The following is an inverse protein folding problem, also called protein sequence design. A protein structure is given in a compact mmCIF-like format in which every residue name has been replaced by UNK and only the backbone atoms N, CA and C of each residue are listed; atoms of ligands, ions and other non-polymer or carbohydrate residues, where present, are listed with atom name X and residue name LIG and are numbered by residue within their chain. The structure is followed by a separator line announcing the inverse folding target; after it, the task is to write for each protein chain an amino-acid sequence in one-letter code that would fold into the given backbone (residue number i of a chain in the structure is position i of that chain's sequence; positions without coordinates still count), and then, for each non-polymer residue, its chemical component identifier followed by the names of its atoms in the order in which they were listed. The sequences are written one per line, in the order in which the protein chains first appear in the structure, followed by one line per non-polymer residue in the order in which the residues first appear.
data_IF_825489169258
#
_entry.id   IF_825489169258
#
_cell.length_a   1.000
_cell.length_b   1.000
_cell.length_c   1.000
_cell.angle_alpha   90.00
_cell.angle_beta   90.00
_cell.angle_gamma   90.00
#
_symmetry.space_group_name_H-M   'P 1'
#
loop_
_entity.id
_entity.type
_entity.pdbx_description
1 polymer ?
#
# COMPACT_ATOMS: atom_id res chain seq x y z
N UNK A 1 -1.11 18.46 -16.74
CA UNK A 1 -2.07 17.21 -16.54
C UNK A 1 -2.68 17.31 -15.16
N UNK A 2 -3.36 16.57 -14.61
CA UNK A 2 -3.33 16.26 -13.54
C UNK A 2 -2.77 15.73 -12.75
N UNK A 3 -2.95 16.19 -11.17
CA UNK A 3 -1.94 15.87 -10.05
C UNK A 3 -2.39 13.74 -9.77
N UNK A 4 -0.86 13.60 -9.63
CA UNK A 4 -0.89 12.01 -9.01
C UNK A 4 -2.57 11.59 -8.05
N UNK A 5 -2.16 12.38 -7.20
CA UNK A 5 -3.02 12.52 -6.08
C UNK A 5 -4.68 11.99 -6.61
N UNK A 6 -4.77 12.98 -7.65
CA UNK A 6 -5.75 13.32 -8.46
C UNK A 6 -6.27 11.63 -8.94
N UNK A 7 -5.55 11.28 -9.51
CA UNK A 7 -6.01 10.22 -10.30
C UNK A 7 -6.57 8.95 -9.18
N UNK A 8 -5.39 8.77 -8.37
CA UNK A 8 -5.84 7.84 -6.74
C UNK A 8 -7.43 8.66 -6.59
N UNK A 9 -7.53 9.67 -6.25
CA UNK A 9 -9.01 9.92 -5.41
C UNK A 9 -10.27 9.30 -6.74
N UNK A 10 -9.36 9.99 -7.66
CA UNK A 10 -10.81 9.36 -8.71
C UNK A 10 -10.79 8.14 -9.02
N UNK A 11 -9.67 7.12 -8.75
CA UNK A 11 -9.81 5.56 -8.95
C UNK A 11 -10.92 5.33 -7.69
N UNK A 12 -9.91 5.69 -6.75
CA UNK A 12 -11.03 5.65 -4.94
C UNK A 12 -12.17 5.71 -5.02
N UNK A 13 -12.85 6.51 -5.70
CA UNK A 13 -14.18 7.07 -5.88
C UNK A 13 -14.79 5.81 -6.89
N UNK A 14 -14.58 5.69 -8.05
CA UNK A 14 -14.74 4.87 -8.82
C UNK A 14 -15.40 3.47 -8.44
N UNK A 15 -14.53 2.90 -6.88
CA UNK A 15 -14.67 1.63 -6.28
C UNK A 15 -15.63 2.03 -5.55
N UNK A 16 -16.26 3.13 -5.43
CA UNK A 16 -17.20 3.72 -3.99
C UNK A 16 -16.92 3.96 -2.49
N UNK A 17 -15.57 4.82 -2.82
CA UNK A 17 -15.06 5.05 -1.69
C UNK A 17 -14.61 6.61 -1.69
N UNK A 18 -15.63 6.84 -1.06
CA UNK A 18 -16.00 8.51 -0.71
C UNK A 18 -15.38 9.20 0.63
N UNK A 19 -15.46 8.87 2.05
CA UNK A 19 -14.74 9.31 2.28
C UNK A 19 -13.05 9.12 2.62
N UNK A 20 -11.81 10.08 2.55
CA UNK A 20 -10.42 10.58 2.91
C UNK A 20 -9.94 11.25 3.53
N UNK A 21 -9.32 10.41 4.16
CA UNK A 21 -8.07 10.81 4.84
C UNK A 21 -6.92 10.95 3.97
N UNK A 22 -6.32 12.04 4.29
CA UNK A 22 -4.94 12.61 3.50
C UNK A 22 -4.06 13.00 4.74
N UNK A 23 -3.22 12.04 4.87
CA UNK A 23 -1.76 12.10 5.81
C UNK A 23 -1.03 13.04 5.14
N UNK A 24 -0.99 13.86 5.62
CA UNK A 24 0.29 15.23 4.85
C UNK A 24 1.37 15.14 5.84
N UNK A 25 2.50 15.82 4.93
CA UNK A 25 3.97 16.61 5.72
C UNK A 25 4.31 17.08 5.22
N UNK A 26 5.33 17.02 4.78
CA UNK A 26 6.26 18.77 4.15
C UNK A 26 5.37 18.74 2.94
N UNK A 27 4.92 20.23 2.80
CA UNK A 27 4.00 21.55 1.85
C UNK A 27 2.31 20.72 1.83
N UNK A 28 2.46 20.38 2.99
CA UNK A 28 0.54 20.06 3.37
C UNK A 28 -0.08 21.30 3.19
N UNK A 29 -0.14 22.17 2.97
CA UNK A 29 -0.74 23.33 2.42
C UNK A 29 -0.57 23.23 1.05
N UNK A 30 -0.04 22.81 0.19
CA UNK A 30 -0.14 22.57 -0.99
C UNK A 30 -1.68 21.54 -1.86
N UNK A 31 -1.42 20.62 -0.62
CA UNK A 31 -2.22 20.00 -1.02
C UNK A 31 -3.40 20.00 -0.36
N UNK A 32 -3.75 20.53 0.91
CA UNK A 32 -4.78 20.97 1.26
C UNK A 32 -5.44 22.52 0.66
N UNK A 33 -4.96 23.03 -0.16
CA UNK A 33 -5.15 24.27 -0.91
C UNK A 33 -5.98 23.54 -2.42
N UNK A 34 -5.30 22.40 -2.86
CA UNK A 34 -5.95 22.12 -3.91
C UNK A 34 -6.75 21.04 -3.81
N UNK A 35 -7.22 20.02 -3.24
CA UNK A 35 -8.36 19.35 -2.71
C UNK A 35 -9.33 19.88 -1.58
N UNK A 36 -9.07 20.89 -0.84
CA UNK A 36 -10.33 21.62 -0.13
C UNK A 36 -11.06 20.39 0.73
N UNK A 37 -12.35 20.46 0.92
CA UNK A 37 -13.06 19.64 1.66
C UNK A 37 -13.53 18.47 0.56
N UNK A 38 -12.60 18.35 -0.53
CA UNK A 38 -12.71 17.18 -1.27
C UNK A 38 -14.51 17.26 -2.57
N UNK A 39 -14.96 18.03 -2.07
CA UNK A 39 -16.52 18.55 -3.04
C UNK A 39 -16.30 18.45 -4.32
N UNK A 40 -15.49 19.28 -4.61
CA UNK A 40 -15.01 19.98 -6.12
C UNK A 40 -14.50 18.34 -6.80
N UNK A 41 -14.08 17.09 -6.13
CA UNK A 41 -14.12 16.16 -6.80
C UNK A 41 -14.78 14.74 -6.42
N UNK A 42 -16.04 15.04 -5.82
CA UNK A 42 -16.94 14.52 -5.67
C UNK A 42 -16.71 13.47 -4.47
N UNK A 43 -16.16 13.59 -3.38
CA UNK A 43 -15.60 12.80 -2.25
C UNK A 43 -15.70 13.92 -0.84
N UNK A 44 -15.12 13.36 -0.03
CA UNK A 44 -15.14 13.93 1.25
C UNK A 44 -13.61 13.47 1.61
N UNK A 45 -13.13 14.65 1.90
CA UNK A 45 -11.74 14.87 2.17
C UNK A 45 -11.15 15.65 3.56
N UNK A 46 -10.67 14.66 4.76
CA UNK A 46 -10.30 15.31 5.96
C UNK A 46 -8.51 15.13 5.86
N UNK A 47 -7.61 16.17 6.91
CA UNK A 47 -6.64 15.66 6.87
C UNK A 47 -6.05 15.57 8.00
N UNK A 48 -5.16 14.99 8.18
CA UNK A 48 -4.21 14.67 9.29
C UNK A 48 -2.51 15.01 8.47
N UNK A 49 -2.23 15.28 10.02
CA UNK A 49 -0.33 15.68 9.97
C UNK A 49 0.49 14.39 10.33
N UNK A 50 0.94 14.04 9.71
CA UNK A 50 2.59 13.32 10.36
C UNK A 50 3.69 14.48 10.59
N UNK A 51 4.02 14.57 11.88
CA UNK A 51 4.45 14.96 12.32
C UNK A 51 5.87 14.54 12.19
N UNK A 52 6.23 13.52 12.32
CA UNK A 52 7.92 12.71 12.24
C UNK A 52 7.63 12.17 11.19
N UNK A 53 8.35 12.06 10.25
CA UNK A 53 8.91 10.81 8.73
C UNK A 53 9.12 9.94 9.46
N UNK A 54 9.21 9.32 10.26
CA UNK A 54 10.25 7.85 10.66
C UNK A 54 9.74 6.74 9.65
N UNK A 55 9.54 7.04 8.83
CA UNK A 55 8.75 5.49 8.32
C UNK A 55 7.50 5.21 7.62
N UNK A 56 6.70 4.20 7.11
CA UNK A 56 5.26 3.99 6.56
C UNK A 56 4.44 3.47 7.75
N UNK A 57 5.39 2.48 8.77
CA UNK A 57 4.72 2.07 9.20
C UNK A 57 3.46 2.51 10.36
N UNK A 58 3.69 3.82 10.73
CA UNK A 58 3.36 4.35 11.61
C UNK A 58 1.95 5.92 10.84
N UNK A 59 2.48 6.11 9.65
CA UNK A 59 1.86 6.55 8.95
C UNK A 59 0.32 7.03 9.09
N UNK A 60 -0.48 5.84 9.02
CA UNK A 60 -1.81 5.95 9.10
C UNK A 60 -2.51 6.12 10.26
N UNK A 61 -1.40 5.61 12.05
CA UNK A 61 -2.08 6.08 12.95
C UNK A 61 -2.63 7.25 13.13
N UNK A 62 -2.56 8.80 12.51
CA UNK A 62 -3.24 9.92 12.88
C UNK A 62 -4.68 9.97 12.27
N UNK A 63 -4.79 9.07 11.22
CA UNK A 63 -6.12 8.58 11.06
C UNK A 63 -6.82 7.54 11.55
N UNK A 64 -6.95 6.79 13.06
CA UNK A 64 -7.15 5.71 13.81
C UNK A 64 -8.43 6.50 14.00
N UNK A 65 -9.09 7.31 14.58
CA UNK A 65 -9.80 8.32 15.26
C UNK A 65 -11.15 8.24 14.30
N UNK A 66 -10.34 8.65 12.83
CA UNK A 66 -11.47 8.52 11.24
C UNK A 66 -12.23 7.74 11.53
N UNK A 67 -11.47 6.36 10.67
CA UNK A 67 -11.37 5.41 10.64
C UNK A 67 -12.25 4.47 11.97
N UNK A 68 -12.55 4.57 13.19
CA UNK A 68 -13.05 4.12 14.03
C UNK A 68 -12.59 2.67 14.11
N UNK A 69 -13.66 2.15 13.97
CA UNK A 69 -14.10 0.48 13.77
C UNK A 69 -14.21 -0.19 12.59
N UNK A 70 -14.21 0.63 11.32
CA UNK A 70 -14.31 0.19 9.78
C UNK A 70 -13.15 -0.09 9.55
N UNK A 71 -13.31 -1.20 8.24
CA UNK A 71 -12.18 -1.01 7.44
C UNK A 71 -11.88 -0.52 6.53
N UNK A 72 -10.63 -0.32 6.30
CA UNK A 72 -10.11 1.04 5.42
C UNK A 72 -8.80 0.44 4.66
N UNK A 73 -9.06 1.28 3.22
CA UNK A 73 -7.57 1.03 1.81
C UNK A 73 -6.84 1.91 2.52
N UNK A 74 -5.41 1.75 2.51
CA UNK A 74 -4.74 2.38 2.22
C UNK A 74 -3.67 2.50 1.31
N UNK A 75 -3.47 3.67 0.56
CA UNK A 75 -2.46 3.94 -0.72
C UNK A 75 -1.86 4.68 -0.29
N UNK A 76 -0.42 4.97 -0.59
CA UNK A 76 1.24 5.65 -0.87
C UNK A 76 0.24 6.80 -1.94
N UNK A 77 0.84 8.15 -1.57
CA UNK A 77 -0.25 9.09 -2.84
C UNK A 77 1.27 9.17 -3.75
N UNK A 78 2.14 8.12 -4.52
CA UNK A 78 2.85 8.35 -5.13
C UNK A 78 2.77 7.24 -6.55
N UNK A 79 1.59 5.90 -5.93
CA UNK A 79 1.67 4.77 -6.55
C UNK A 79 0.36 4.94 -7.47
N UNK A 80 0.10 4.40 -9.16
CA UNK A 80 -0.49 4.97 -10.21
C UNK A 80 -0.82 3.68 -10.42
N UNK A 81 -2.04 3.22 -10.28
CA UNK A 81 -2.89 1.70 -11.03
C UNK A 81 -4.24 2.06 -11.74
N UNK A 82 -4.22 1.41 -12.50
CA UNK A 82 -5.82 1.50 -13.26
C UNK A 82 -6.90 1.51 -11.87
N UNK A 83 -7.96 2.36 -12.38
CA UNK A 83 -8.85 2.82 -11.31
C UNK A 83 -9.84 1.60 -10.90
N UNK A 84 -9.84 0.15 -11.98
CA UNK A 84 -10.49 -0.75 -11.76
C UNK A 84 -9.75 -1.53 -10.35
N UNK A 85 -8.71 -1.54 -10.16
CA UNK A 85 -7.63 -1.90 -9.42
C UNK A 85 -8.63 -2.24 -7.87
N UNK A 86 -8.58 -0.71 -7.40
CA UNK A 86 -9.52 -0.31 -6.15
C UNK A 86 -10.88 -1.43 -5.85
N UNK A 87 -11.52 -1.24 -7.26
CA UNK A 87 -12.63 -1.96 -7.48
C UNK A 87 -12.77 -3.76 -6.92
N UNK A 88 -11.99 -3.64 -7.61
CA UNK A 88 -11.12 -5.21 -7.67
C UNK A 88 -10.72 -5.99 -6.04
N UNK A 89 -9.83 -4.51 -5.37
CA UNK A 89 -9.61 -4.85 -4.31
C UNK A 89 -10.82 -5.03 -3.21
N UNK A 90 -11.57 -4.22 -3.08
CA UNK A 90 -12.41 -3.87 -2.48
C UNK A 90 -13.94 -5.51 -2.90
N UNK A 91 -14.01 -6.25 -3.62
CA UNK A 91 -14.77 -7.01 -4.12
C UNK A 91 -13.55 -8.69 -3.69
N UNK A 92 -12.46 -8.33 -3.53
CA UNK A 92 -11.81 -9.70 -2.97
C UNK A 92 -11.39 -9.60 -1.75
N UNK A 93 -11.34 -8.81 -1.16
CA UNK A 93 -12.02 -8.16 0.63
C UNK A 93 -13.06 -8.71 1.07
N UNK A 94 -13.99 -8.28 -0.08
CA UNK A 94 -15.46 -8.99 0.76
C UNK A 94 -15.87 -10.27 0.55
N UNK A 95 -14.86 -11.14 -0.32
CA UNK A 95 -15.03 -12.56 -0.79
C UNK A 95 -14.71 -13.42 0.51
N UNK A 96 -14.54 -13.05 1.83
CA UNK A 96 -13.87 -13.84 3.10
C UNK A 96 -13.69 -12.88 3.87
N UNK A 97 -13.31 -13.40 5.40
CA UNK A 97 -13.05 -12.80 6.28
C UNK A 97 -11.57 -12.71 6.92
N UNK A 98 -11.30 -11.64 5.99
CA UNK A 98 -9.61 -11.47 6.03
C UNK A 98 -9.40 -9.97 6.64
N UNK A 99 -8.02 -10.30 7.95
CA UNK A 99 -7.31 -9.01 8.81
C UNK A 99 -7.04 -8.14 7.70
N UNK A 100 -6.53 -8.04 6.51
CA UNK A 100 -6.31 -7.47 5.64
C UNK A 100 -6.38 -7.90 4.16
N UNK A 101 -5.86 -7.41 2.99
CA UNK A 101 -5.43 -7.92 1.31
C UNK A 101 -4.40 -6.83 0.96
N UNK A 102 -3.15 -7.13 0.52
CA UNK A 102 -2.11 -6.52 -0.14
C UNK A 102 -2.18 -6.51 -1.28
N UNK A 103 -1.64 -5.70 -2.16
CA UNK A 103 -1.31 -5.67 -3.61
C UNK A 103 -0.19 -6.00 -3.89
N UNK A 104 0.19 -7.03 -4.91
CA UNK A 104 1.26 -7.17 -5.74
C UNK A 104 1.50 -7.18 -6.84
N UNK A 105 2.80 -6.48 -7.56
CA UNK A 105 3.18 -7.00 -9.51
C UNK A 105 4.28 -7.77 -9.39
N UNK A 106 4.52 -7.80 -10.80
CA UNK A 106 6.01 -8.72 -10.89
C UNK A 106 6.60 -7.77 -12.02
N UNK A 107 7.78 -8.07 -11.79
CA UNK A 107 8.71 -7.48 -12.73
C UNK A 107 9.67 -6.37 -11.71
N UNK A 108 9.76 -6.14 -10.69
CA UNK A 108 10.15 -5.23 -9.86
C UNK A 108 11.22 -5.84 -8.80
N UNK A 109 12.58 -4.83 -8.75
CA UNK A 109 13.52 -5.26 -7.83
C UNK A 109 13.13 -5.42 -6.48
N UNK A 110 12.84 -6.53 -5.73
CA UNK A 110 12.42 -6.53 -5.02
C UNK A 110 13.31 -6.32 -3.66
N UNK A 111 14.43 -6.07 -3.61
CA UNK A 111 15.60 -5.47 -3.14
C UNK A 111 15.15 -4.04 -2.63
N UNK A 112 14.24 -3.84 -3.26
CA UNK A 112 13.85 -2.03 -3.10
C UNK A 112 12.84 -1.69 -2.33
N UNK A 113 11.86 -3.24 -1.91
CA UNK A 113 10.50 -3.50 -1.71
C UNK A 113 10.41 -4.43 -0.89
N UNK A 114 8.97 -5.21 -0.85
CA UNK A 114 8.89 -6.21 0.12
C UNK A 114 8.73 -7.87 -0.79
N UNK A 115 9.42 -8.62 -0.79
CA UNK A 115 9.10 -9.99 -1.81
C UNK A 115 7.70 -10.67 -0.75
N UNK A 116 6.65 -11.44 -1.62
CA UNK A 116 5.43 -11.64 -1.14
C UNK A 116 5.45 -12.99 -1.22
N UNK A 117 5.11 -14.38 -0.91
CA UNK A 117 4.89 -15.71 -0.66
C UNK A 117 3.37 -15.30 -0.39
N UNK A 118 2.75 -16.64 -1.04
CA UNK A 118 1.45 -17.16 -0.81
C UNK A 118 1.03 -18.00 -1.19
N UNK A 119 -0.08 -18.85 -0.36
CA UNK A 119 -0.46 -20.14 -0.14
C UNK A 119 -1.49 -20.13 -1.35
N UNK A 120 -1.93 -21.48 -1.67
CA UNK A 120 -2.75 -22.23 -2.51
C UNK A 120 -3.75 -21.12 -2.96
N UNK A 121 -4.76 -20.12 -1.71
CA UNK A 121 -5.81 -19.69 -1.94
C UNK A 121 -5.10 -18.29 -2.19
N UNK A 122 -4.13 -18.46 -2.08
CA UNK A 122 -3.02 -16.63 -2.39
C UNK A 122 -3.91 -15.98 -1.60
N UNK A 123 -3.23 -16.26 -0.24
CA UNK A 123 -3.30 -15.41 1.25
C UNK A 123 -1.71 -15.42 1.31
N UNK A 124 -1.07 -14.42 1.92
CA UNK A 124 0.04 -14.45 2.28
C UNK A 124 0.55 -15.37 3.15
N UNK A 125 1.53 -15.73 3.22
CA UNK A 125 2.13 -17.04 3.94
C UNK A 125 3.33 -16.53 4.10
N UNK A 126 3.88 -15.49 3.68
CA UNK A 126 5.23 -15.20 4.48
C UNK A 126 5.59 -13.67 3.45
N UNK A 127 6.37 -12.47 4.04
CA UNK A 127 6.79 -11.28 3.82
C UNK A 127 8.37 -10.80 3.94
N UNK A 128 9.08 -10.52 3.19
CA UNK A 128 10.22 -10.10 3.61
C UNK A 128 10.57 -8.95 2.88
N UNK A 129 11.14 -7.56 3.96
CA UNK A 129 11.07 -6.45 3.44
C UNK A 129 12.40 -6.33 2.94
N UNK A 130 12.73 -5.46 1.67
CA UNK A 130 13.89 -5.16 1.50
C UNK A 130 14.90 -6.24 1.37
N UNK A 131 14.75 -7.23 0.90
CA UNK A 131 15.53 -8.70 0.97
C UNK A 131 17.34 -8.36 0.30
N UNK A 132 18.11 -8.20 1.06
CA UNK A 132 19.67 -8.73 0.31
C UNK A 132 19.49 -9.83 -0.44
N UNK A 133 20.65 -9.73 -1.31
CA UNK A 133 20.98 -10.94 -2.68
C UNK A 133 21.55 -11.77 -1.88
N UNK A 134 22.19 -11.70 -0.62
CA UNK A 134 22.10 -13.52 0.51
C UNK A 134 21.14 -13.80 0.87
N UNK A 135 20.05 -12.87 1.66
CA UNK A 135 18.72 -13.40 2.07
C UNK A 135 18.15 -14.06 0.56
N UNK A 136 17.77 -13.32 -0.72
CA UNK A 136 17.32 -14.09 -1.79
C UNK A 136 17.79 -15.64 -2.05
N UNK A 137 19.05 -15.48 -2.05
CA UNK A 137 19.89 -16.70 -2.45
C UNK A 137 19.87 -17.86 -1.40
N UNK A 138 19.31 -17.62 0.01
CA UNK A 138 19.23 -18.14 1.15
C UNK A 138 17.74 -18.55 0.97
N UNK A 139 16.87 -18.11 0.74
CA UNK A 139 15.67 -18.29 0.19
C UNK A 139 15.65 -19.29 -1.05
N UNK A 140 16.13 -19.10 -2.26
CA UNK A 140 16.33 -19.93 -3.31
C UNK A 140 16.95 -21.49 -2.78
N UNK A 141 17.91 -21.39 -1.69
CA UNK A 141 19.05 -22.94 -1.21
C UNK A 141 17.51 -23.35 -0.68
N UNK A 142 16.81 -22.79 0.72
CA UNK A 142 15.75 -23.40 1.21
C UNK A 142 14.49 -23.87 0.30
N UNK A 143 14.55 -23.73 -0.91
CA UNK A 143 13.61 -23.71 -2.09
C UNK A 143 12.19 -22.93 -1.86
N UNK A 144 12.09 -22.43 -1.17
CA UNK A 144 11.13 -21.21 -0.83
C UNK A 144 10.99 -20.44 -2.04
N UNK A 145 11.99 -19.78 -2.73
CA UNK A 145 12.07 -18.98 -3.73
C UNK A 145 12.40 -19.99 -4.91
N UNK A 146 11.99 -20.79 -5.83
CA UNK A 146 12.22 -21.84 -7.29
C UNK A 146 12.33 -20.52 -8.06
N UNK A 147 12.97 -21.47 -9.24
CA UNK A 147 13.59 -20.85 -10.59
C UNK A 147 12.01 -20.99 -11.74
N UNK A 148 11.76 -20.02 -11.77
CA UNK A 148 10.30 -19.58 -12.81
C UNK A 148 9.29 -19.50 -12.15
N UNK A 149 9.33 -19.36 -10.57
CA UNK A 149 8.43 -18.68 -9.79
C UNK A 149 7.89 -17.32 -9.97
N UNK A 150 6.83 -16.88 -9.80
CA UNK A 150 6.74 -15.32 -9.73
C UNK A 150 7.22 -14.97 -8.57
N UNK A 151 7.66 -13.73 -9.06
CA UNK A 151 8.45 -12.42 -7.57
C UNK A 151 7.30 -11.91 -6.98
N UNK A 152 6.62 -11.96 -6.53
CA UNK A 152 5.54 -11.21 -6.13
C UNK A 152 6.15 -9.63 -5.57
N UNK A 153 6.18 -8.37 -5.87
CA UNK A 153 6.86 -7.30 -5.32
C UNK A 153 5.41 -6.84 -4.50
N UNK A 154 6.11 -6.10 -3.43
CA UNK A 154 4.60 -5.62 -2.56
C UNK A 154 4.64 -3.99 -3.16
N UNK A 155 3.28 -4.15 -3.81
CA UNK A 155 2.79 -2.77 -4.51
C UNK A 155 2.33 -1.61 -4.21
N UNK A 156 2.08 -1.48 -2.29
CA UNK A 156 1.95 -0.43 -1.51
C UNK A 156 0.46 -0.03 -1.66
N UNK A 157 -0.25 -0.94 -1.99
CA UNK A 157 -2.16 -0.60 -1.82
C UNK A 157 -2.21 -1.87 -0.90
N UNK A 158 -3.38 -1.34 -0.13
CA UNK A 158 -3.94 -2.08 1.10
C UNK A 158 -4.99 -1.85 1.41
N UNK A 159 -6.00 -3.09 1.79
CA UNK A 159 -7.00 -2.61 2.50
C UNK A 159 -6.72 -3.47 4.60
N UNK A 160 -7.12 -3.05 5.44
CA UNK A 160 -6.82 -3.54 6.77
C UNK A 160 -8.35 -3.09 7.28
N UNK A 161 -8.84 -4.36 8.15
CA UNK A 161 -9.41 -4.30 8.92
C UNK A 161 -9.19 -2.95 10.66
N UNK A 162 -10.06 -2.48 11.11
CA UNK A 162 -9.63 -1.23 12.03
C UNK A 162 -8.41 -1.73 13.18
N UNK A 163 -8.36 -3.11 13.57
CA UNK A 163 -7.37 -3.78 14.14
C UNK A 163 -5.92 -3.74 14.09
N UNK A 164 -5.83 -3.78 12.39
CA UNK A 164 -4.72 -3.20 12.20
C UNK A 164 -3.53 -1.78 12.33
N UNK A 165 -3.98 -1.36 13.18
CA UNK A 165 -4.18 0.17 13.83
C UNK A 165 -3.01 -0.39 15.03
N UNK A 166 -3.93 -1.44 15.54
CA UNK A 166 -3.17 -2.10 17.45
C UNK A 166 -1.74 -2.46 17.02
N UNK A 167 -1.07 -3.19 15.07
CA UNK A 167 0.08 -3.49 15.28
C UNK A 167 0.83 -2.57 14.59
N UNK A 168 0.08 -1.23 14.35
CA UNK A 168 1.02 -0.36 13.75
C UNK A 168 1.39 0.26 14.90
N UNK A 169 0.58 0.30 16.08
CA UNK A 169 1.05 1.51 17.10
C UNK A 169 2.33 0.71 18.16
N UNK A 170 2.21 -0.48 18.01
CA UNK A 170 3.70 -1.48 18.95
C UNK A 170 4.70 -1.82 17.96
N UNK A 171 4.82 -1.16 17.02
CA UNK A 171 5.69 -1.11 15.87
C UNK A 171 6.81 -0.86 16.42
N UNK A 172 8.25 -1.51 16.61
CA UNK A 172 9.80 -0.99 17.06
C UNK A 172 9.97 -0.73 15.41
N UNK A 173 11.41 0.38 15.55
CA UNK A 173 12.87 0.57 14.65
C UNK A 173 13.03 -0.78 14.02
N UNK A 174 13.18 -0.73 12.88
CA UNK A 174 13.79 -1.66 11.54
C UNK A 174 15.23 -1.00 11.92
N UNK A 175 16.44 -1.57 11.96
CA UNK A 175 17.68 -1.57 11.54
C UNK A 175 17.79 -0.42 10.65
N UNK A 176 16.79 -0.02 9.90
CA UNK A 176 17.16 1.55 9.06
C UNK A 176 16.52 2.22 10.02
N UNK A 177 16.24 2.51 11.35
CA UNK A 177 16.13 3.04 11.96
C UNK A 177 13.99 3.56 11.83
N UNK A 178 13.19 3.25 11.23
CA UNK A 178 11.61 3.54 10.48
C UNK A 178 10.99 2.64 10.92
N UNK A 179 9.74 2.99 11.12
CA UNK A 179 8.70 2.42 11.06
C UNK A 179 8.56 1.55 10.19
N UNK A 180 8.39 0.62 9.74
CA UNK A 180 8.00 -0.31 8.04
C UNK A 180 6.12 -0.96 8.70
N UNK A 181 5.55 -0.48 7.28
CA UNK A 181 4.28 -0.82 7.78
C UNK A 181 4.09 -2.69 7.21
N UNK A 182 5.22 -3.00 7.23
CA UNK A 182 5.60 -4.33 6.26
C UNK A 182 5.71 -5.21 7.28
N UNK A 183 5.95 -4.80 8.74
CA UNK A 183 6.36 -5.39 9.58
C UNK A 183 5.09 -5.57 11.16
N UNK A 184 4.13 -4.35 10.75
CA UNK A 184 2.81 -4.93 10.93
C UNK A 184 2.07 -5.91 9.98
N UNK A 185 2.32 -6.27 8.66
CA UNK A 185 1.52 -7.12 8.25
C UNK A 185 2.52 -8.51 8.55
N UNK A 186 3.37 -8.72 8.61
CA UNK A 186 4.46 -9.66 9.39
C UNK A 186 3.46 -10.50 10.69
N UNK A 187 3.51 -9.32 11.45
CA UNK A 187 3.19 -9.95 13.38
C UNK A 187 1.56 -10.16 12.59
N UNK A 188 0.70 -9.50 11.60
CA UNK A 188 -0.49 -9.91 11.86
C UNK A 188 -0.23 -11.23 11.23
N UNK A 189 0.49 -11.62 10.36
CA UNK A 189 0.47 -13.01 10.24
C UNK A 189 1.11 -14.06 10.75
N UNK A 190 1.67 -13.38 11.79
CA UNK A 190 2.98 -14.41 13.07
C UNK A 190 1.20 -14.78 13.91
N UNK A 191 0.30 -13.85 14.68
CA UNK A 191 -1.20 -14.06 15.19
C UNK A 191 -1.70 -14.44 14.16
N UNK A 192 -1.86 -15.59 12.95
CA UNK A 192 -2.53 -16.12 12.71
C UNK A 192 -3.99 -15.76 11.77
N UNK A 193 -3.68 -14.24 11.83
CA UNK A 193 -4.24 -12.95 11.10
C UNK A 193 -4.55 -13.49 9.53
N UNK A 194 -5.17 -13.81 8.87
CA UNK A 194 -5.36 -14.03 7.43
C UNK A 194 -5.15 -12.72 6.40
N UNK A 195 -4.04 -12.78 5.83
CA UNK A 195 -4.33 -11.43 4.68
C UNK A 195 -4.36 -11.93 3.15
N UNK A 196 -5.00 -11.74 2.42
CA UNK A 196 -5.59 -11.74 1.12
C UNK A 196 -4.16 -11.19 0.62
N UNK A 197 -4.09 -11.82 -0.78
CA UNK A 197 -3.21 -11.07 -1.97
C UNK A 197 -4.10 -10.82 -3.15
N UNK A 198 -3.82 -9.66 -3.85
CA UNK A 198 -4.30 -9.36 -4.72
C UNK A 198 -3.09 -8.66 -6.06
N UNK A 199 -3.49 -9.55 -6.96
CA UNK A 199 -1.95 -9.54 -7.98
C UNK A 199 -2.74 -7.61 -9.07
N UNK A 200 -2.15 -7.07 -9.20
CA UNK A 200 -2.60 -6.17 -10.04
C UNK A 200 -2.51 -6.38 -11.79
N UNK A 201 -3.33 -6.07 -12.44
CA UNK A 201 -3.21 -6.08 -13.72
C UNK A 201 -3.11 -4.86 -14.52
N UNK A 202 -2.57 -4.99 -15.47
CA UNK A 202 -1.74 -3.80 -16.00
C UNK A 202 -0.96 -3.07 -15.49
N UNK A 203 -0.98 -1.86 -15.79
CA UNK A 203 0.04 -0.80 -15.39
C UNK A 203 -0.26 -0.68 -13.81
N UNK A 204 0.85 -0.58 -13.14
CA UNK A 204 1.66 -0.35 -11.84
C UNK A 204 2.88 1.08 -11.99
N UNK A 205 2.78 1.79 -11.93
CA UNK A 205 3.95 2.90 -11.51
C UNK A 205 3.86 3.36 -10.25
N UNK A 206 5.41 3.37 -9.61
CA UNK A 206 5.58 4.46 -8.57
C UNK A 206 7.06 5.21 -8.79
N UNK A 207 5.57 6.66 -8.08
CA UNK A 207 6.71 7.93 -8.74
C UNK A 207 7.26 8.43 -8.01
N UNK A 208 8.50 7.68 -7.85
CA UNK A 208 9.26 8.09 -6.87
C UNK A 208 10.71 9.21 -7.45
N UNK A 209 10.49 9.36 -8.55
CA UNK A 209 11.39 10.29 -9.09
C UNK A 209 11.62 11.13 -10.26
N UNK A 210 11.27 12.66 -10.68
CA UNK A 210 11.20 12.92 -11.83
C UNK A 210 11.09 12.41 -12.94
N UNK A 211 12.16 11.28 -13.44
CA UNK A 211 12.55 10.36 -14.85
C UNK A 211 11.27 9.85 -14.85
N UNK A 212 10.44 9.37 -13.70
CA UNK A 212 9.33 8.14 -13.63
C UNK A 212 8.12 9.36 -14.59
N UNK A 213 7.84 10.28 -13.62
CA UNK A 213 7.04 11.44 -13.70
C UNK A 213 7.44 11.88 -15.15
N UNK A 214 8.36 12.16 -16.10
CA UNK A 214 8.69 12.76 -17.41
C UNK A 214 7.77 11.99 -18.19
N UNK A 215 7.92 10.30 -17.81
CA UNK A 215 7.87 9.60 -18.71
C UNK A 215 6.48 9.05 -19.24
N UNK A 216 5.94 9.29 -18.20
CA UNK A 216 3.90 9.69 -17.77
C UNK A 216 3.49 10.33 -18.88
N UNK A 217 4.13 11.90 -18.87
CA UNK A 217 3.63 12.75 -19.35
C UNK A 217 3.68 12.69 -21.14
N UNK A 218 5.01 11.82 -21.57
CA UNK A 218 5.23 11.57 -23.01
C UNK A 218 3.78 10.45 -23.40
N UNK A 219 3.74 9.78 -22.65
CA UNK A 219 2.86 8.90 -23.35
C UNK A 219 1.09 9.40 -23.12
N UNK A 220 1.18 10.41 -22.53
CA UNK A 220 -0.07 11.32 -22.80
C UNK A 220 -0.52 12.00 -23.69
N UNK A 221 0.16 12.23 -24.09
CA UNK A 221 0.58 13.08 -25.60
C UNK A 221 0.40 12.40 -26.79
#
# INVERSE_FOLDING_TARGET
GKPILEHIIEGLKSAGIREICLITGWKAEVIESHFGDGSAFGVEVTYRRQEVQDGTGRAALPAREIVGNDDFLLTYGDILVRPETYARMVKRYGEGQFAGLLTVTEGEDVTKGGINFFDDAFCLSRLVEKPTHEELDQLRAEGVLKDGDPVWYNAGIYIFAAAAFDYMERLEKSPRGEYELTDAIIDLVKDEQTIAGLKIEGRWVDVRDPEVLASLKDEAS
#
